data_IF_741046032084
#
_entry.id   IF_741046032084
#
_cell.length_a   1.000
_cell.length_b   1.000
_cell.length_c   1.000
_cell.angle_alpha   90.00
_cell.angle_beta   90.00
_cell.angle_gamma   90.00
#
_symmetry.space_group_name_H-M   'P 1'
#
loop_
_entity.id
_entity.type
_entity.pdbx_description
1 polymer ?
#
# COMPACT_ATOMS: atom_id res chain seq x y z
N UNK A 1 27.41 -14.85 -29.21
CA UNK A 1 27.00 -15.09 -28.26
C UNK A 1 27.18 -16.35 -27.43
N UNK A 2 28.10 -17.12 -26.59
CA UNK A 2 28.13 -18.54 -26.39
C UNK A 2 26.56 -19.23 -25.44
N UNK A 3 26.61 -20.53 -25.31
CA UNK A 3 25.51 -20.83 -24.31
C UNK A 3 25.22 -20.42 -23.13
N UNK A 4 26.73 -20.52 -22.65
CA UNK A 4 26.74 -19.89 -21.42
C UNK A 4 26.43 -18.55 -21.16
N UNK A 5 27.00 -17.69 -22.06
CA UNK A 5 26.64 -16.18 -22.06
C UNK A 5 24.73 -16.00 -22.51
N UNK A 6 23.91 -16.91 -23.12
CA UNK A 6 22.28 -17.01 -23.27
C UNK A 6 22.19 -17.62 -21.39
N UNK A 7 22.16 -18.33 -20.99
CA UNK A 7 22.16 -18.90 -19.72
C UNK A 7 22.41 -17.35 -18.49
N UNK A 8 23.28 -16.99 -18.85
CA UNK A 8 23.33 -15.60 -17.94
C UNK A 8 22.40 -14.59 -18.06
N UNK A 9 22.52 -14.27 -19.44
CA UNK A 9 20.87 -13.47 -19.43
C UNK A 9 19.58 -14.09 -19.11
N UNK A 10 19.37 -14.92 -19.23
CA UNK A 10 17.82 -15.62 -18.33
C UNK A 10 17.81 -15.63 -16.85
N UNK A 11 18.88 -15.73 -16.34
CA UNK A 11 19.13 -15.83 -15.29
C UNK A 11 19.00 -14.40 -14.53
N UNK A 12 19.54 -13.27 -15.26
CA UNK A 12 19.26 -12.14 -14.69
C UNK A 12 18.07 -11.86 -14.89
N UNK A 13 17.65 -11.58 -16.08
CA UNK A 13 16.16 -11.04 -16.06
C UNK A 13 15.48 -12.38 -15.44
N UNK A 14 15.56 -13.32 -15.19
CA UNK A 14 14.51 -13.92 -14.53
C UNK A 14 14.64 -13.26 -12.90
N UNK A 15 15.45 -13.13 -12.21
CA UNK A 15 16.10 -12.36 -11.14
C UNK A 15 15.40 -11.08 -10.88
N UNK A 16 15.22 -10.51 -11.96
CA UNK A 16 15.04 -8.90 -12.10
C UNK A 16 13.03 -8.76 -11.67
N UNK A 17 12.37 -10.01 -12.66
CA UNK A 17 11.40 -9.92 -12.52
C UNK A 17 10.69 -10.33 -11.18
N UNK A 18 11.54 -11.42 -10.40
CA UNK A 18 11.44 -11.79 -9.11
C UNK A 18 11.37 -11.00 -8.04
N UNK A 19 12.63 -10.29 -8.13
CA UNK A 19 12.73 -8.70 -7.09
C UNK A 19 11.51 -7.60 -7.84
N UNK A 20 11.12 -7.82 -8.82
CA UNK A 20 9.72 -6.55 -8.98
C UNK A 20 8.67 -7.39 -8.82
N UNK A 21 8.52 -8.26 -8.80
CA UNK A 21 7.14 -8.77 -7.92
C UNK A 21 7.08 -8.69 -6.57
N UNK A 22 8.16 -8.77 -6.01
CA UNK A 22 8.04 -8.97 -4.24
C UNK A 22 7.99 -7.25 -3.99
N UNK A 23 8.48 -6.16 -4.67
CA UNK A 23 8.27 -4.29 -4.32
C UNK A 23 7.33 -4.13 -4.60
N UNK A 24 6.86 -4.58 -5.64
CA UNK A 24 5.51 -3.77 -7.03
C UNK A 24 4.66 -3.24 -5.69
N UNK A 25 4.33 -2.09 -5.67
CA UNK A 25 2.99 -2.18 -4.74
C UNK A 25 2.00 -2.75 -5.96
N UNK A 26 0.79 -3.42 -4.97
CA UNK A 26 -0.47 -3.86 -5.77
C UNK A 26 -0.80 -2.45 -6.08
N UNK A 27 -1.02 -2.73 -7.84
CA UNK A 27 -1.86 -1.38 -8.53
C UNK A 27 -3.52 -1.52 -7.26
N UNK A 28 -4.15 -0.72 -7.19
CA UNK A 28 -5.56 -0.30 -6.75
C UNK A 28 -6.26 -1.29 -7.99
N UNK A 29 -7.07 -2.48 -7.28
CA UNK A 29 -7.59 -3.03 -8.39
C UNK A 29 -8.88 -2.06 -9.07
N UNK A 30 -8.86 -2.18 -10.51
CA UNK A 30 -9.35 -1.20 -11.28
C UNK A 30 -11.06 -1.43 -10.35
N UNK A 31 -11.84 0.29 -10.97
CA UNK A 31 -12.56 0.44 -10.17
C UNK A 31 -13.81 -0.72 -10.00
N UNK A 32 -14.33 -1.57 -9.58
CA UNK A 32 -15.18 -2.50 -9.85
C UNK A 32 -16.65 -1.31 -9.70
N UNK A 33 -17.71 -1.66 -10.25
CA UNK A 33 -18.82 -0.96 -10.77
C UNK A 33 -19.49 -1.18 -9.55
N UNK A 34 -19.24 -1.45 -8.12
CA UNK A 34 -20.27 -1.86 -7.43
C UNK A 34 -19.12 -1.41 -6.34
N UNK A 35 -19.05 -0.06 -6.03
CA UNK A 35 -18.77 0.36 -4.71
C UNK A 35 -19.42 0.11 -3.94
N UNK A 36 -19.24 -0.65 -2.32
CA UNK A 36 -19.91 -0.38 -1.78
C UNK A 36 -20.52 0.63 -1.11
N UNK A 37 -22.09 0.93 -0.47
CA UNK A 37 -23.03 2.28 -0.11
C UNK A 37 -21.88 3.02 0.37
N UNK A 38 -21.80 4.19 -0.17
CA UNK A 38 -20.53 5.72 0.50
C UNK A 38 -20.85 5.15 1.89
N UNK A 39 -19.63 5.33 2.50
CA UNK A 39 -19.60 5.35 3.67
C UNK A 39 -20.07 6.72 4.07
N UNK A 40 -21.18 7.01 5.08
CA UNK A 40 -21.51 8.00 5.40
C UNK A 40 -20.55 8.54 5.85
N UNK A 41 -20.51 10.39 5.45
CA UNK A 41 -19.73 11.49 6.12
C UNK A 41 -19.67 11.40 7.67
N UNK A 42 -20.74 10.97 8.23
CA UNK A 42 -21.02 10.60 9.46
C UNK A 42 -20.33 9.73 10.17
N UNK A 43 -19.38 8.40 9.53
CA UNK A 43 -18.85 7.51 9.99
C UNK A 43 -17.66 8.63 9.59
N UNK A 44 -16.91 9.17 8.69
CA UNK A 44 -15.65 9.21 8.26
C UNK A 44 -14.85 10.40 10.02
N UNK A 45 -14.03 9.59 10.08
CA UNK A 45 -13.05 9.85 11.09
C UNK A 45 -12.60 10.62 10.63
N UNK A 46 -11.33 11.92 11.65
CA UNK A 46 -11.00 12.97 11.12
C UNK A 46 -10.30 12.83 9.94
N UNK A 47 -10.44 14.06 9.39
CA UNK A 47 -10.32 13.89 7.99
C UNK A 47 -8.52 13.91 7.77
N UNK A 48 -8.02 12.69 7.99
CA UNK A 48 -6.44 12.32 7.77
C UNK A 48 -6.26 12.26 5.87
N UNK A 49 -6.85 12.79 5.65
CA UNK A 49 -6.85 12.74 3.62
C UNK A 49 -5.46 13.04 2.96
N UNK A 50 -5.06 14.11 3.92
CA UNK A 50 -3.64 15.01 3.56
C UNK A 50 -2.70 15.03 4.35
N UNK A 51 -3.19 14.53 5.56
CA UNK A 51 -1.51 14.16 6.12
C UNK A 51 -1.18 12.39 5.32
N UNK A 52 -2.30 11.40 4.91
CA UNK A 52 -2.23 10.77 4.77
C UNK A 52 -1.55 10.64 3.07
N UNK A 53 -2.02 11.40 2.11
CA UNK A 53 -1.55 11.75 1.14
C UNK A 53 0.12 12.36 0.94
N UNK A 54 0.44 12.76 2.17
CA UNK A 54 1.69 13.39 2.28
C UNK A 54 2.68 12.42 2.79
N UNK A 55 2.02 11.34 3.47
CA UNK A 55 3.10 10.48 3.74
C UNK A 55 3.16 9.45 3.01
N UNK A 56 2.13 8.89 1.77
CA UNK A 56 2.39 8.19 0.77
C UNK A 56 3.89 8.55 -0.02
N UNK A 57 4.43 9.70 -0.05
CA UNK A 57 5.50 10.45 -0.51
C UNK A 57 6.85 10.32 -0.48
N UNK A 58 6.69 10.29 1.33
CA UNK A 58 7.76 10.11 2.16
C UNK A 58 8.40 8.98 2.30
N UNK A 59 9.72 9.18 1.63
CA UNK A 59 10.17 7.74 1.89
C UNK A 59 11.36 6.93 2.91
N UNK A 60 11.24 8.11 4.19
CA UNK A 60 11.95 7.79 5.26
C UNK A 60 11.02 7.91 6.68
N UNK A 61 11.51 7.48 7.86
CA UNK A 61 10.66 7.22 8.30
C UNK A 61 10.17 8.62 9.27
N UNK A 62 8.87 8.86 9.48
CA UNK A 62 8.52 9.72 9.75
C UNK A 62 7.14 9.36 11.13
N UNK A 63 7.31 10.25 11.99
CA UNK A 63 6.73 10.00 12.80
C UNK A 63 4.91 10.39 13.22
N UNK A 64 4.65 11.39 12.54
CA UNK A 64 3.17 11.39 12.31
C UNK A 64 3.00 10.80 11.33
N UNK A 65 3.87 10.14 10.10
CA UNK A 65 3.02 9.07 9.20
C UNK A 65 2.44 7.63 9.86
N UNK A 66 4.05 7.34 11.01
CA UNK A 66 3.41 5.87 11.50
C UNK A 66 2.44 6.17 12.48
N UNK A 67 2.02 7.32 13.39
CA UNK A 67 0.63 7.46 13.75
C UNK A 67 -0.38 7.81 13.25
N UNK A 68 -0.23 8.40 12.19
CA UNK A 68 -1.66 8.47 11.09
C UNK A 68 -1.75 7.09 10.92
N UNK A 69 -0.93 6.54 10.19
CA UNK A 69 -1.07 4.55 9.95
C UNK A 69 -1.67 3.66 10.83
N UNK A 70 -1.47 4.02 12.09
CA UNK A 70 -1.41 3.15 13.07
C UNK A 70 -3.22 3.26 13.45
N UNK A 71 -3.44 4.80 13.49
CA UNK A 71 -4.78 5.50 14.24
C UNK A 71 -6.15 4.42 12.90
N UNK A 72 -5.35 4.82 11.81
CA UNK A 72 -5.93 4.27 10.26
C UNK A 72 -6.35 2.63 10.72
N UNK A 73 -5.02 1.48 11.08
CA UNK A 73 -4.75 0.69 11.13
C UNK A 73 -5.87 -0.20 11.94
N UNK A 74 -6.16 0.28 13.06
CA UNK A 74 -6.45 0.31 14.43
C UNK A 74 -7.81 0.20 14.14
N UNK A 75 -8.68 1.58 13.97
CA UNK A 75 -9.80 1.60 13.24
C UNK A 75 -10.31 1.06 12.03
N UNK A 76 -9.52 -0.04 11.25
CA UNK A 76 -10.17 -1.01 9.69
C UNK A 76 -10.34 -2.02 10.80
N UNK A 77 -9.61 -2.66 11.46
CA UNK A 77 -9.84 -3.45 11.88
C UNK A 77 -10.76 -3.35 13.41
N UNK A 78 -11.36 -2.54 13.94
CA UNK A 78 -12.22 -2.68 14.65
C UNK A 78 -11.51 -2.52 16.36
N UNK A 79 -10.04 -2.15 16.80
CA UNK A 79 -9.12 -2.48 17.42
C UNK A 79 -9.53 -0.86 18.05
N UNK A 80 -10.35 -0.08 17.92
CA UNK A 80 -10.15 1.10 19.05
C UNK A 80 -11.79 1.47 18.99
N UNK A 81 -12.77 0.38 18.81
CA UNK A 81 -14.28 0.34 19.52
C UNK A 81 -14.13 -0.33 20.95
N UNK A 82 -13.06 -0.07 22.20
CA UNK A 82 -14.06 -0.54 22.96
C UNK A 82 -14.06 0.86 23.79
N UNK A 83 -15.23 1.35 23.37
CA UNK A 83 -15.75 2.47 24.44
C UNK A 83 -17.04 2.85 23.51
N UNK A 84 -18.24 1.94 23.26
CA UNK A 84 -19.92 2.41 23.23
C UNK A 84 -20.56 1.66 23.66
#
# INVERSE_FOLDING_TARGET
MGRAGRIASIAVLAGLVLTLAFVAPSDPPAPRASAPAQISGADAGPDYGDTLRRCRTVTVAHPECEAAWEAKRRRFFGQGEEER
#
